data_IF_607348311292
#
_entry.id   IF_607348311292
#
_cell.length_a   1.000
_cell.length_b   1.000
_cell.length_c   1.000
_cell.angle_alpha   90.00
_cell.angle_beta   90.00
_cell.angle_gamma   90.00
#
_symmetry.space_group_name_H-M   'P 1'
#
loop_
_entity.id
_entity.type
_entity.pdbx_description
1 polymer ?
#
# COMPACT_ATOMS: atom_id res chain seq x y z
N UNK A 1 7.70 -12.64 -9.09
CA UNK A 1 7.97 -11.61 -8.25
C UNK A 1 6.66 -11.58 -6.93
N UNK A 2 6.64 -12.21 -5.64
CA UNK A 2 5.46 -11.65 -4.96
C UNK A 2 5.71 -11.03 -3.74
N UNK A 3 5.51 -9.63 -3.73
CA UNK A 3 5.87 -8.92 -2.64
C UNK A 3 4.58 -8.50 -1.10
N UNK A 4 4.27 -8.35 -0.38
CA UNK A 4 3.64 -8.53 1.12
C UNK A 4 3.90 -7.03 1.73
N UNK A 5 3.02 -6.33 2.06
CA UNK A 5 3.24 -5.35 3.00
C UNK A 5 2.50 -5.73 4.05
N UNK A 6 1.89 -4.98 5.19
CA UNK A 6 1.33 -4.53 6.39
C UNK A 6 0.50 -2.72 6.19
N UNK A 7 -0.30 -2.65 5.78
CA UNK A 7 -0.92 -1.40 6.02
C UNK A 7 -2.03 -1.44 7.00
N UNK A 8 -1.88 0.38 7.85
CA UNK A 8 -2.42 0.28 8.62
C UNK A 8 -3.64 1.34 8.12
N UNK A 9 -4.74 -0.12 8.93
CA UNK A 9 -6.21 1.10 8.30
C UNK A 9 -6.66 1.96 9.15
N UNK A 10 -7.26 3.52 8.72
CA UNK A 10 -7.22 4.57 8.99
C UNK A 10 -8.54 5.02 9.95
N UNK A 11 -9.22 5.57 10.29
CA UNK A 11 -10.81 6.17 10.69
C UNK A 11 -11.37 6.20 9.69
N UNK A 12 -10.81 7.41 8.43
CA UNK A 12 -11.53 7.42 7.67
C UNK A 12 -11.60 6.93 5.94
N UNK A 13 -11.05 5.39 6.67
CA UNK A 13 -11.51 4.26 5.58
C UNK A 13 -12.16 3.67 5.98
N UNK A 14 -13.28 3.49 6.98
CA UNK A 14 -14.18 2.80 7.37
C UNK A 14 -15.57 4.11 6.80
N UNK A 15 -16.61 2.70 6.33
CA UNK A 15 -17.80 3.78 5.92
C UNK A 15 -18.99 3.63 6.64
N UNK A 16 -20.08 3.94 6.24
CA UNK A 16 -21.23 4.27 7.50
C UNK A 16 -22.01 2.63 7.39
N UNK A 17 -21.26 1.77 7.26
CA UNK A 17 -21.83 0.24 7.33
C UNK A 17 -20.73 0.00 8.58
N UNK A 18 -19.46 0.42 8.86
CA UNK A 18 -18.68 -0.01 10.16
C UNK A 18 -17.41 -1.05 8.89
N UNK A 19 -17.45 -1.31 7.63
CA UNK A 19 -16.33 -1.67 7.47
C UNK A 19 -15.41 -0.90 6.58
N UNK A 20 -13.80 -1.40 6.00
CA UNK A 20 -13.46 -0.66 4.98
C UNK A 20 -14.14 -0.78 3.40
N UNK A 21 -14.25 0.38 3.05
CA UNK A 21 -14.81 1.04 2.34
C UNK A 21 -14.07 0.18 1.25
N UNK A 22 -15.29 -0.10 -0.14
CA UNK A 22 -14.03 -1.13 -1.37
C UNK A 22 -13.12 -0.25 -2.02
N UNK A 23 -13.67 0.96 -2.11
CA UNK A 23 -12.74 1.90 -2.89
C UNK A 23 -11.28 1.86 -2.26
N UNK A 24 -10.88 2.29 -1.06
CA UNK A 24 -10.03 2.44 -0.57
C UNK A 24 -9.01 1.60 -0.14
N UNK A 25 -9.55 0.09 -0.76
CA UNK A 25 -8.53 -1.16 -1.23
C UNK A 25 -7.54 -0.47 -2.53
N UNK A 26 -7.47 0.26 -3.14
CA UNK A 26 -6.99 0.72 -4.00
C UNK A 26 -5.96 1.64 -4.05
N UNK A 27 -5.89 2.74 -2.67
CA UNK A 27 -5.08 3.30 -1.56
C UNK A 27 -4.44 2.40 -1.28
N UNK A 28 -4.74 1.19 -0.57
CA UNK A 28 -3.76 0.31 0.26
C UNK A 28 -3.33 -0.68 -0.77
N UNK A 29 -3.63 -1.32 -1.82
CA UNK A 29 -2.86 -0.91 -2.90
C UNK A 29 -1.56 0.08 -3.98
N UNK A 30 -1.85 0.84 -4.00
CA UNK A 30 -1.07 1.81 -4.25
C UNK A 30 0.22 2.30 -3.05
N UNK A 31 -0.24 2.38 -1.72
CA UNK A 31 0.41 2.76 -0.70
C UNK A 31 1.56 1.00 -0.77
N UNK A 32 1.46 -0.33 -1.11
CA UNK A 32 1.70 -1.05 -1.31
C UNK A 32 3.20 -1.44 -2.37
N UNK A 33 2.17 -0.65 -3.52
CA UNK A 33 3.33 -0.68 -4.65
C UNK A 33 4.02 0.68 -4.21
N UNK A 34 4.03 1.43 -3.46
CA UNK A 34 5.03 2.43 -3.27
C UNK A 34 6.00 2.13 -2.80
N UNK A 35 6.05 1.34 -1.26
CA UNK A 35 6.97 0.86 -0.34
C UNK A 35 7.38 -0.33 -1.29
N UNK A 36 6.72 -1.08 -2.37
CA UNK A 36 7.06 -1.67 -3.77
C UNK A 36 8.24 -1.13 -4.58
N UNK A 37 8.50 0.06 -4.55
CA UNK A 37 9.31 0.58 -5.58
C UNK A 37 10.67 0.72 -4.70
N UNK A 38 10.61 1.53 -3.28
CA UNK A 38 11.66 1.15 -2.63
C UNK A 38 12.06 0.19 -2.56
N UNK A 39 12.03 -0.64 -2.30
CA UNK A 39 12.53 -2.27 -1.76
C UNK A 39 13.13 -2.60 -3.60
N UNK A 40 12.41 -2.35 -4.45
CA UNK A 40 13.27 -3.08 -5.53
C UNK A 40 14.42 -2.20 -5.72
N UNK A 41 14.32 -0.66 -5.84
CA UNK A 41 15.45 0.04 -6.46
C UNK A 41 16.68 -0.16 -5.44
N UNK A 42 16.35 -0.08 -4.12
CA UNK A 42 17.29 -0.50 -3.16
C UNK A 42 18.33 -2.25 -3.87
N UNK A 43 17.38 -2.94 -3.60
CA UNK A 43 18.14 -4.41 -4.48
C UNK A 43 18.83 -3.90 -5.50
N UNK A 44 18.57 -2.90 -6.16
CA UNK A 44 18.86 -2.85 -7.77
C UNK A 44 20.65 -2.03 -7.59
N UNK A 45 20.31 -1.68 -6.26
CA UNK A 45 21.30 -0.42 -5.59
C UNK A 45 20.76 1.23 -6.96
N UNK A 46 19.75 1.61 -7.14
CA UNK A 46 19.37 2.38 -7.93
C UNK A 46 18.67 3.39 -6.95
N UNK A 47 18.46 4.59 -7.00
CA UNK A 47 17.73 5.50 -6.63
C UNK A 47 16.64 5.06 -6.50
N UNK A 48 15.26 5.61 -5.81
CA UNK A 48 13.97 5.19 -5.79
C UNK A 48 13.37 6.47 -6.29
N UNK A 49 12.91 6.04 -8.00
CA UNK A 49 11.90 7.03 -8.63
C UNK A 49 11.02 7.18 -8.16
#
# INVERSE_FOLDING_TARGET
MKFATTQYVRWDDIDAFGHVNNAKYLTLAQEARFQWSFVQSKARDEAPT
#
